data_IF_088334186668
#
_entry.id   IF_088334186668
#
_cell.length_a   1.000
_cell.length_b   1.000
_cell.length_c   1.000
_cell.angle_alpha   90.00
_cell.angle_beta   90.00
_cell.angle_gamma   90.00
#
_symmetry.space_group_name_H-M   'P 1'
#
loop_
_entity.id
_entity.type
_entity.pdbx_description
1 polymer ?
#
# COMPACT_ATOMS: atom_id res chain seq x y z
N UNK A 1 11.12 -19.10 25.37
CA UNK A 1 9.85 -18.10 24.85
C UNK A 1 8.95 -19.81 25.21
N UNK A 2 7.82 -19.59 26.09
CA UNK A 2 6.62 -20.75 25.70
C UNK A 2 5.67 -20.66 24.78
N UNK A 3 6.14 -20.03 23.77
CA UNK A 3 4.99 -19.57 22.56
C UNK A 3 4.90 -18.31 21.72
N UNK A 4 4.71 -18.16 20.71
CA UNK A 4 4.70 -17.05 19.59
C UNK A 4 3.43 -16.68 19.40
N UNK A 5 3.28 -15.31 19.39
CA UNK A 5 2.00 -14.64 19.20
C UNK A 5 1.90 -14.10 18.09
N UNK A 6 1.30 -14.50 16.96
CA UNK A 6 1.70 -13.47 15.67
C UNK A 6 -0.12 -12.44 15.60
N UNK A 7 0.41 -11.08 15.29
CA UNK A 7 -1.12 -10.56 15.59
C UNK A 7 -0.70 -9.61 14.06
N UNK A 8 -2.15 -8.96 13.67
CA UNK A 8 -2.64 -7.79 12.92
C UNK A 8 -3.55 -6.86 13.28
N UNK A 9 -2.97 -5.50 13.14
CA UNK A 9 -3.74 -4.32 13.94
C UNK A 9 -3.84 -3.59 12.53
N UNK A 10 -5.27 -2.93 12.31
CA UNK A 10 -5.82 -2.37 11.62
C UNK A 10 -5.83 -1.04 12.57
N UNK A 11 -4.65 -0.05 12.05
CA UNK A 11 -5.09 1.35 12.74
C UNK A 11 -5.89 2.58 11.82
N UNK A 12 -6.34 3.48 12.20
CA UNK A 12 -6.55 4.36 11.41
C UNK A 12 -7.90 4.69 10.11
N UNK A 13 -8.52 3.08 10.38
CA UNK A 13 -9.54 3.09 9.34
C UNK A 13 -9.45 1.54 8.83
N UNK A 14 -8.64 0.78 8.93
CA UNK A 14 -8.23 -0.62 8.55
C UNK A 14 -8.10 -0.84 7.47
N UNK A 15 -7.26 -0.04 6.89
CA UNK A 15 -6.76 0.45 5.17
C UNK A 15 -6.53 -0.79 4.84
N UNK A 16 -6.21 -2.05 5.77
CA UNK A 16 -5.45 -2.80 5.07
C UNK A 16 -6.39 -4.48 4.46
N UNK A 17 -5.75 -5.15 3.25
CA UNK A 17 -6.72 -6.15 3.00
C UNK A 17 -6.06 -6.91 3.61
N UNK A 18 -7.06 -8.17 4.14
CA UNK A 18 -6.53 -9.09 4.94
C UNK A 18 -5.55 -10.17 4.26
N UNK A 19 -5.10 -10.13 2.96
CA UNK A 19 -4.22 -10.92 2.47
C UNK A 19 -2.55 -10.80 3.09
N UNK A 20 -2.50 -9.28 2.60
CA UNK A 20 -1.55 -8.75 3.42
C UNK A 20 -0.72 -8.84 4.34
N UNK A 21 -1.57 -9.48 5.35
CA UNK A 21 -0.96 -10.45 6.36
C UNK A 21 -0.67 -11.88 6.56
N UNK A 22 -1.03 -12.78 5.30
CA UNK A 22 -0.38 -13.85 4.93
C UNK A 22 1.11 -13.98 5.18
N UNK A 23 1.96 -13.22 4.01
CA UNK A 23 3.24 -13.71 4.27
C UNK A 23 3.59 -13.44 5.46
N UNK A 24 3.43 -12.43 6.32
CA UNK A 24 3.66 -11.84 7.58
C UNK A 24 3.54 -12.92 8.73
N UNK A 25 2.01 -14.08 8.02
CA UNK A 25 1.84 -14.92 9.38
C UNK A 25 2.42 -16.45 9.17
N UNK A 26 3.28 -16.55 7.89
CA UNK A 26 3.69 -17.61 7.38
C UNK A 26 5.26 -17.60 7.81
N UNK A 27 6.00 -16.32 7.63
CA UNK A 27 7.42 -15.93 8.66
C UNK A 27 7.32 -16.22 9.96
N UNK A 28 6.01 -15.69 10.51
CA UNK A 28 5.90 -15.96 11.59
C UNK A 28 5.96 -17.10 12.14
N UNK A 29 5.26 -18.16 12.04
CA UNK A 29 5.22 -19.32 11.89
C UNK A 29 6.64 -20.10 11.18
N UNK A 30 7.31 -19.83 10.05
CA UNK A 30 8.68 -20.62 10.23
C UNK A 30 9.41 -20.08 11.51
N UNK A 31 9.56 -19.14 11.42
CA UNK A 31 10.35 -18.16 12.66
C UNK A 31 10.13 -18.98 14.02
N UNK A 32 9.25 -19.04 14.26
CA UNK A 32 8.80 -19.59 15.42
C UNK A 32 8.78 -21.62 15.48
N UNK A 33 8.97 -21.82 14.73
CA UNK A 33 8.92 -23.63 14.83
C UNK A 33 10.76 -24.03 14.60
N UNK A 34 11.39 -23.14 14.03
CA UNK A 34 12.86 -23.37 13.62
C UNK A 34 13.99 -23.35 14.77
N UNK A 35 14.83 -24.03 15.23
CA UNK A 35 15.64 -23.65 16.31
C UNK A 35 16.39 -23.06 15.22
N UNK A 36 17.08 -22.94 13.91
CA UNK A 36 18.08 -22.19 13.17
C UNK A 36 17.22 -21.46 12.70
N UNK A 37 17.58 -20.54 12.03
CA UNK A 37 17.54 -18.89 11.92
C UNK A 37 17.09 -19.66 10.09
N UNK A 38 15.84 -19.31 9.69
CA UNK A 38 15.31 -19.58 8.47
C UNK A 38 16.30 -18.47 7.11
N UNK A 39 16.61 -18.89 6.04
CA UNK A 39 16.77 -18.13 5.25
C UNK A 39 15.92 -17.29 4.13
N UNK A 40 15.46 -16.24 4.64
CA UNK A 40 14.27 -15.46 4.12
C UNK A 40 13.96 -15.52 2.65
N UNK A 41 15.25 -15.34 1.84
CA UNK A 41 14.85 -15.69 0.21
C UNK A 41 14.73 -17.35 0.28
N UNK A 42 15.23 -18.24 0.65
CA UNK A 42 14.57 -19.44 0.84
C UNK A 42 13.15 -19.62 0.97
N UNK A 43 12.67 -19.22 2.17
CA UNK A 43 11.16 -18.78 2.62
C UNK A 43 10.47 -18.08 1.38
N UNK A 44 11.09 -17.40 0.74
CA UNK A 44 10.43 -16.17 -0.19
C UNK A 44 9.64 -17.15 -1.50
N UNK A 45 10.63 -17.64 -1.97
CA UNK A 45 10.51 -18.43 -3.10
C UNK A 45 9.88 -20.02 -2.77
N UNK A 46 9.63 -20.84 -1.45
CA UNK A 46 8.76 -21.65 -1.24
C UNK A 46 7.55 -21.04 -1.21
N UNK A 47 7.11 -19.93 -0.66
CA UNK A 47 5.88 -18.89 -0.25
C UNK A 47 5.30 -18.90 -1.76
N UNK A 48 6.42 -18.17 -2.57
CA UNK A 48 5.70 -17.93 -3.90
C UNK A 48 5.11 -18.91 -4.70
N UNK A 49 6.24 -19.99 -4.43
CA UNK A 49 5.80 -21.39 -4.74
C UNK A 49 3.92 -21.76 -4.72
N UNK A 50 3.91 -22.22 -3.37
CA UNK A 50 3.34 -23.14 -2.75
C UNK A 50 1.67 -22.23 -2.50
N UNK A 51 1.96 -21.31 -1.79
CA UNK A 51 0.70 -20.16 -1.51
C UNK A 51 0.34 -19.72 -3.05
N UNK A 52 1.29 -18.95 -3.58
CA UNK A 52 0.71 -18.45 -5.01
C UNK A 52 0.89 -19.16 -6.57
N UNK A 53 1.35 -20.20 -6.32
CA UNK A 53 1.82 -20.86 -7.59
C UNK A 53 2.78 -20.51 -8.46
N UNK A 54 3.38 -19.68 -7.90
CA UNK A 54 4.29 -18.84 -8.95
C UNK A 54 5.62 -19.78 -9.13
N UNK A 55 5.43 -20.42 -10.17
CA UNK A 55 6.83 -21.37 -10.68
C UNK A 55 8.03 -20.53 -10.88
N UNK A 56 7.85 -19.34 -11.22
CA UNK A 56 9.32 -18.53 -11.23
C UNK A 56 9.82 -18.12 -9.59
N UNK A 57 9.15 -18.39 -8.24
CA UNK A 57 9.73 -18.17 -7.29
C UNK A 57 10.27 -16.73 -6.96
N UNK A 58 9.31 -16.10 -7.56
CA UNK A 58 9.86 -14.40 -6.95
C UNK A 58 8.99 -13.65 -6.70
N UNK A 59 7.91 -14.37 -6.58
CA UNK A 59 6.12 -13.15 -6.90
C UNK A 59 6.96 -12.27 -5.08
N UNK A 60 6.92 -13.16 -4.14
CA UNK A 60 7.06 -12.91 -2.17
C UNK A 60 8.25 -11.86 -2.83
N UNK A 61 9.64 -11.86 -2.98
CA UNK A 61 10.62 -11.27 -3.05
C UNK A 61 9.86 -9.47 -3.71
N UNK A 62 8.90 -9.60 -4.58
CA UNK A 62 8.80 -8.25 -5.10
C UNK A 62 7.74 -7.83 -4.01
N UNK A 63 7.02 -8.94 -3.53
CA UNK A 63 5.76 -8.47 -2.06
C UNK A 63 6.44 -7.47 -1.19
N UNK A 64 7.90 -8.16 -0.73
CA UNK A 64 8.92 -7.77 0.15
C UNK A 64 9.47 -6.45 -0.03
N UNK A 65 9.57 -5.50 -1.22
CA UNK A 65 9.62 -4.30 -1.56
C UNK A 65 8.48 -3.19 -1.19
N UNK A 66 7.19 -3.71 -1.25
CA UNK A 66 5.99 -3.03 -1.22
C UNK A 66 6.09 -2.94 0.61
N UNK A 67 6.50 -3.96 1.43
CA UNK A 67 6.71 -3.44 3.03
C UNK A 67 7.57 -2.33 3.69
N UNK A 68 8.03 -1.95 2.91
CA UNK A 68 9.12 -0.74 2.89
C UNK A 68 8.69 0.61 3.71
N UNK A 69 8.64 1.38 4.68
CA UNK A 69 8.08 2.38 5.27
C UNK A 69 8.37 3.69 4.51
N UNK A 70 7.56 3.61 3.41
CA UNK A 70 6.86 5.02 2.25
C UNK A 70 7.06 6.26 3.61
N UNK A 71 7.45 7.62 2.66
CA UNK A 71 7.48 8.87 2.81
C UNK A 71 5.96 9.49 3.46
N UNK A 72 5.19 9.62 2.56
CA UNK A 72 3.54 9.85 3.11
C UNK A 72 2.62 8.36 2.95
N UNK A 73 2.75 8.38 4.44
CA UNK A 73 1.71 7.33 4.32
C UNK A 73 0.05 7.50 4.49
N UNK A 74 -0.50 6.44 4.81
CA UNK A 74 -1.99 6.72 5.27
C UNK A 74 -2.72 7.56 6.09
N UNK A 75 -1.19 6.60 7.55
CA UNK A 75 -1.48 7.27 8.91
C UNK A 75 -1.41 8.73 8.80
N UNK A 76 -0.21 8.89 7.76
CA UNK A 76 -0.15 10.83 7.57
C UNK A 76 -1.09 11.56 7.36
N UNK A 77 -1.75 11.29 6.32
CA UNK A 77 -3.06 11.65 5.52
C UNK A 77 -3.78 11.74 6.56
N UNK A 78 -4.66 10.65 7.43
CA UNK A 78 -5.37 10.95 8.06
C UNK A 78 -4.79 12.19 9.95
N UNK A 79 -3.99 12.15 9.76
CA UNK A 79 -2.89 12.11 11.20
C UNK A 79 -2.96 13.94 10.93
N UNK A 80 -2.94 14.02 9.66
CA UNK A 80 -3.06 15.61 9.10
C UNK A 80 -4.32 16.06 8.96
N UNK A 81 -5.34 15.41 8.28
CA UNK A 81 -6.36 15.65 8.20
C UNK A 81 -7.26 16.17 9.42
N UNK A 82 -6.81 15.25 10.42
CA UNK A 82 -7.36 15.07 11.90
C UNK A 82 -7.21 15.81 13.01
N UNK A 83 -6.15 16.31 12.25
CA UNK A 83 -5.23 17.48 12.81
C UNK A 83 -4.53 16.59 14.64
N UNK A 84 -4.27 15.57 14.59
CA UNK A 84 -4.30 14.60 15.56
C UNK A 84 -2.71 14.51 15.64
N UNK A 85 -1.62 15.18 15.07
CA UNK A 85 -0.29 14.90 15.38
C UNK A 85 0.41 15.99 14.17
N UNK A 86 1.28 16.73 14.45
CA UNK A 86 2.50 17.63 13.47
C UNK A 86 2.72 16.13 12.67
N UNK A 87 2.70 16.12 11.35
CA UNK A 87 3.56 15.31 10.22
C UNK A 87 4.43 16.49 9.52
N UNK A 88 5.68 16.54 9.66
CA UNK A 88 6.52 16.89 9.08
C UNK A 88 6.61 16.74 7.80
N UNK A 89 6.69 17.64 6.50
CA UNK A 89 7.26 17.07 5.11
C UNK A 89 8.40 16.97 4.80
N UNK A 90 8.89 16.29 3.96
CA UNK A 90 9.78 16.04 3.13
C UNK A 90 9.67 17.32 2.13
N UNK A 91 11.47 17.30 0.88
CA UNK A 91 10.95 17.81 -0.04
C UNK A 91 10.61 16.95 -1.12
N UNK A 92 10.02 18.09 -2.09
CA UNK A 92 9.11 17.11 -3.15
C UNK A 92 9.48 16.35 -4.39
N UNK A 93 11.04 16.16 -4.18
CA UNK A 93 12.14 15.51 -4.92
C UNK A 93 12.12 14.23 -3.79
N UNK A 94 12.12 14.12 -2.95
CA UNK A 94 12.13 13.01 -1.92
C UNK A 94 10.87 11.92 -1.79
N UNK A 95 9.51 12.84 -1.57
CA UNK A 95 8.05 11.89 -2.50
C UNK A 95 8.53 11.57 -4.07
N UNK A 96 8.38 12.34 -4.82
CA UNK A 96 9.12 12.06 -6.30
C UNK A 96 9.96 10.68 -6.17
N UNK A 97 10.76 10.81 -5.79
CA UNK A 97 11.61 9.62 -5.94
C UNK A 97 10.81 8.41 -5.33
N UNK A 98 10.30 8.63 -4.11
CA UNK A 98 9.47 7.32 -3.73
C UNK A 98 8.40 6.90 -4.55
N UNK A 99 7.54 7.68 -5.29
CA UNK A 99 6.70 7.29 -5.98
C UNK A 99 7.36 6.75 -7.27
N UNK A 100 8.08 6.80 -8.00
CA UNK A 100 8.74 6.45 -9.07
C UNK A 100 8.99 4.85 -8.63
N UNK A 101 10.20 4.66 -7.48
CA UNK A 101 10.06 3.72 -7.26
C UNK A 101 9.18 2.72 -6.79
N UNK A 102 8.02 3.47 -6.69
CA UNK A 102 6.65 2.55 -6.20
C UNK A 102 6.24 2.03 -7.69
N UNK A 103 6.30 2.98 -8.34
CA UNK A 103 5.73 2.50 -10.07
C UNK A 103 6.75 1.53 -10.35
N UNK A 104 8.06 1.44 -10.03
CA UNK A 104 8.90 -0.07 -10.57
C UNK A 104 8.19 -1.03 -9.97
N UNK A 105 8.23 -1.31 -8.43
CA UNK A 105 7.67 -1.90 -8.47
C UNK A 105 6.42 -2.81 -8.76
N UNK A 106 5.88 -1.58 -8.91
CA UNK A 106 4.32 -2.26 -9.84
C UNK A 106 4.73 -2.82 -11.01
N UNK A 107 5.47 -2.31 -12.07
CA UNK A 107 6.14 -2.70 -12.88
C UNK A 107 6.40 -4.20 -13.01
N UNK A 108 7.35 -4.06 -11.97
CA UNK A 108 7.99 -5.95 -11.45
C UNK A 108 6.67 -6.88 -10.52
N UNK A 109 5.43 -6.70 -10.29
CA UNK A 109 4.44 -7.19 -9.64
C UNK A 109 3.71 -7.47 -10.80
N UNK A 110 3.31 -6.70 -11.61
CA UNK A 110 2.38 -6.79 -13.56
C UNK A 110 3.28 -8.00 -14.20
N UNK A 111 4.38 -8.11 -13.97
CA UNK A 111 5.49 -8.84 -14.78
C UNK A 111 5.28 -10.44 -14.65
N UNK A 112 5.25 -10.28 -13.00
CA UNK A 112 4.94 -11.65 -12.09
C UNK A 112 3.86 -12.19 -12.29
N UNK A 113 2.53 -11.11 -12.36
CA UNK A 113 1.22 -11.89 -12.18
C UNK A 113 1.17 -12.53 -13.57
N UNK A 114 1.51 -12.04 -14.48
CA UNK A 114 1.44 -12.71 -16.06
C UNK A 114 1.59 -14.16 -16.31
N UNK A 115 2.60 -14.54 -14.87
CA UNK A 115 2.65 -16.38 -14.83
C UNK A 115 1.90 -16.75 -13.88
N UNK A 116 1.41 -16.45 -13.16
CA UNK A 116 0.76 -16.86 -12.32
C UNK A 116 -0.86 -17.38 -12.87
N UNK A 117 -1.52 -18.69 -12.13
CA UNK A 117 -2.96 -18.96 -12.50
C UNK A 117 -3.95 -18.13 -12.03
N UNK A 118 -5.07 -17.98 -12.75
CA UNK A 118 -6.02 -17.29 -12.90
C UNK A 118 -6.80 -16.61 -11.22
N UNK A 119 -6.89 -17.62 -10.08
CA UNK A 119 -7.38 -17.78 -9.59
C UNK A 119 -6.40 -17.15 -8.06
N UNK A 120 -5.09 -16.85 -8.35
CA UNK A 120 -4.08 -16.45 -7.52
C UNK A 120 -3.95 -15.07 -7.94
N UNK A 121 -4.53 -14.55 -9.09
CA UNK A 121 -4.40 -13.12 -9.64
C UNK A 121 -5.77 -12.50 -8.93
N UNK A 122 -6.34 -12.98 -8.30
CA UNK A 122 -7.25 -12.06 -7.58
C UNK A 122 -6.43 -11.67 -6.38
N UNK A 123 -5.73 -12.38 -5.59
CA UNK A 123 -5.02 -12.07 -4.54
C UNK A 123 -4.17 -11.18 -5.17
N UNK A 124 -3.40 -11.00 -5.85
CA UNK A 124 -2.52 -10.07 -6.41
C UNK A 124 -3.09 -8.52 -7.14
N UNK A 125 -4.49 -8.85 -7.54
CA UNK A 125 -5.06 -7.74 -7.70
C UNK A 125 -5.35 -6.38 -6.41
N UNK A 126 -5.40 -7.20 -4.87
CA UNK A 126 -5.36 -6.23 -3.98
C UNK A 126 -4.09 -5.76 -3.69
N UNK A 127 -2.98 -6.02 -3.88
CA UNK A 127 -1.66 -5.55 -3.45
C UNK A 127 -1.20 -4.46 -5.16
N UNK A 128 -2.10 -4.18 -6.35
CA UNK A 128 -1.87 -3.18 -7.01
C UNK A 128 -2.87 -2.20 -7.02
N UNK A 129 -3.98 -2.80 -6.54
CA UNK A 129 -4.44 -1.33 -5.72
C UNK A 129 -3.96 -0.88 -4.36
N UNK A 130 -3.58 -1.53 -3.79
CA UNK A 130 -2.77 -0.92 -2.47
C UNK A 130 -1.46 -0.05 -2.96
N UNK A 131 -0.81 -0.70 -3.83
CA UNK A 131 0.73 0.09 -4.71
C UNK A 131 -0.20 1.41 -5.25
N UNK A 132 -0.97 0.81 -5.78
CA UNK A 132 -1.61 2.50 -6.56
C UNK A 132 -1.91 3.38 -5.19
N UNK A 133 -2.41 3.29 -4.48
CA UNK A 133 -3.15 4.17 -3.36
C UNK A 133 -1.77 4.98 -2.83
N UNK A 134 -0.60 3.76 -2.82
CA UNK A 134 0.51 4.31 -2.25
C UNK A 134 1.66 5.22 -2.85
N UNK A 135 1.25 5.11 -3.82
CA UNK A 135 1.77 6.13 -5.29
C UNK A 135 1.17 7.88 -4.82
N UNK A 136 -0.28 7.73 -5.02
CA UNK A 136 -1.42 8.36 -5.10
C UNK A 136 -0.62 9.40 -3.75
N UNK A 137 -0.60 8.73 -2.92
CA UNK A 137 0.00 9.17 -1.36
C UNK A 137 1.03 10.08 -1.60
N UNK A 138 2.23 9.52 -2.35
CA UNK A 138 3.16 10.50 -2.38
C UNK A 138 3.20 11.35 -3.38
N UNK A 139 2.38 11.06 -4.06
CA UNK A 139 1.69 12.10 -5.35
C UNK A 139 1.45 13.46 -4.20
N UNK A 140 0.13 13.09 -3.12
CA UNK A 140 -0.20 14.29 -2.37
C UNK A 140 0.75 14.64 -1.64
N UNK A 141 1.63 13.88 -0.83
CA UNK A 141 3.18 14.58 -0.28
C UNK A 141 3.66 15.54 -1.29
N UNK A 142 3.98 15.28 -2.86
CA UNK A 142 4.35 16.31 -3.34
C UNK A 142 3.77 17.28 -3.44
N UNK A 143 2.78 17.57 -3.51
CA UNK A 143 2.00 18.54 -3.50
C UNK A 143 1.61 19.30 -2.29
N UNK A 144 1.73 18.92 -0.94
CA UNK A 144 1.62 19.39 0.25
C UNK A 144 2.79 20.08 0.54
N UNK A 145 3.88 19.36 0.34
CA UNK A 145 5.33 20.12 0.07
C UNK A 145 5.20 21.37 -0.93
N UNK A 146 4.85 21.23 -1.94
CA UNK A 146 4.55 22.16 -2.96
C UNK A 146 3.74 23.58 -2.45
N UNK A 147 2.53 23.53 -1.88
CA UNK A 147 1.69 24.18 -1.53
C UNK A 147 2.55 25.28 -0.54
N UNK A 148 3.52 25.24 0.90
CA UNK A 148 4.46 25.64 0.89
C UNK A 148 5.26 26.92 -0.03
N UNK A 149 5.19 27.12 -1.09
CA UNK A 149 6.32 27.37 -2.19
C UNK A 149 5.46 28.57 -2.89
N UNK A 150 4.04 28.55 -3.24
CA UNK A 150 3.38 29.59 -3.82
C UNK A 150 3.56 29.55 -5.39
N UNK A 151 3.55 28.51 -5.72
CA UNK A 151 3.31 28.54 -7.31
C UNK A 151 2.59 28.27 -8.13
N UNK A 152 1.50 29.01 -8.74
CA UNK A 152 -0.10 28.93 -9.27
C UNK A 152 0.32 28.19 -10.71
N UNK A 153 1.32 27.58 -11.35
CA UNK A 153 1.24 26.54 -12.40
C UNK A 153 0.70 25.04 -12.09
N UNK A 154 0.25 24.86 -10.70
CA UNK A 154 -0.05 23.63 -10.51
C UNK A 154 -2.00 23.28 -10.48
N UNK A 155 -2.60 24.13 -10.80
CA UNK A 155 -4.14 23.91 -10.88
C UNK A 155 -4.84 22.29 -11.74
N UNK A 156 -3.77 22.27 -13.11
CA UNK A 156 -4.02 21.65 -13.60
C UNK A 156 -3.52 19.72 -13.28
N UNK A 157 -2.44 19.65 -12.03
CA UNK A 157 -1.90 18.91 -11.62
C UNK A 157 -2.82 18.64 -10.49
N UNK A 158 -3.00 19.62 -9.62
CA UNK A 158 -3.96 18.90 -8.55
C UNK A 158 -5.39 18.55 -8.96
N UNK A 159 -5.75 19.16 -9.51
CA UNK A 159 -7.11 18.53 -10.75
C UNK A 159 -6.75 17.04 -10.77
N UNK A 160 -5.84 16.83 -11.60
CA UNK A 160 -6.08 15.48 -12.27
C UNK A 160 -5.63 13.99 -10.93
N UNK A 161 -4.80 14.70 -10.07
CA UNK A 161 -4.49 14.60 -8.83
C UNK A 161 -5.85 14.01 -7.92
N UNK A 162 -6.92 14.74 -7.84
CA UNK A 162 -8.18 14.43 -7.14
C UNK A 162 -9.10 13.35 -7.95
N UNK A 163 -9.12 13.58 -9.39
CA UNK A 163 -9.67 12.52 -10.12
C UNK A 163 -8.76 11.42 -9.62
N UNK A 164 -7.81 10.91 -9.90
CA UNK A 164 -6.93 9.67 -9.28
C UNK A 164 -7.26 8.96 -8.35
N UNK A 165 -7.38 9.87 -7.60
CA UNK A 165 -7.71 9.68 -6.09
C UNK A 165 -8.89 8.82 -5.68
N UNK A 166 -10.15 9.72 -6.34
CA UNK A 166 -11.70 9.26 -6.58
C UNK A 166 -11.81 8.02 -7.25
N UNK A 167 -11.12 7.37 -8.80
CA UNK A 167 -10.99 6.35 -9.21
C UNK A 167 -10.64 5.39 -8.56
N UNK A 168 -9.24 5.89 -7.78
CA UNK A 168 -8.40 4.83 -6.75
C UNK A 168 -9.88 4.74 -5.83
N UNK A 169 -10.39 5.39 -5.14
CA UNK A 169 -11.46 4.86 -4.13
C UNK A 169 -12.56 3.85 -4.86
N UNK A 170 -12.69 4.39 -5.62
CA UNK A 170 -13.87 3.52 -6.46
C UNK A 170 -13.20 2.36 -6.35
N UNK A 171 -12.27 1.51 -7.12
CA UNK A 171 -11.57 0.69 -7.33
C UNK A 171 -11.19 -0.24 -5.68
N UNK A 172 -11.15 0.80 -4.75
CA UNK A 172 -10.63 0.43 -3.75
C UNK A 172 -11.98 -0.10 -2.32
N UNK A 173 -13.25 0.69 -2.46
CA UNK A 173 -14.07 0.32 -2.63
C UNK A 173 -14.91 -0.82 -2.95
N UNK A 174 -14.74 -1.50 -4.49
CA UNK A 174 -14.98 -2.77 -4.67
C UNK A 174 -14.52 -3.65 -3.94
N UNK A 175 -12.90 -3.33 -3.88
CA UNK A 175 -12.23 -4.43 -2.93
C UNK A 175 -12.38 -4.46 -1.82
N UNK A 176 -12.63 -3.53 -0.80
CA UNK A 176 -12.93 -3.66 0.22
C UNK A 176 -14.42 -4.70 0.19
N UNK A 177 -15.07 -4.33 -0.10
CA UNK A 177 -16.83 -5.09 0.30
C UNK A 177 -16.51 -6.48 -0.13
N UNK A 178 -15.30 -7.28 -0.91
CA UNK A 178 -15.40 -8.77 -1.24
C UNK A 178 -15.02 -9.27 0.01
N UNK A 179 -14.34 -8.31 1.01
CA UNK A 179 -14.15 -9.25 2.36
C UNK A 179 -14.33 -8.21 3.73
N UNK A 180 -14.60 -7.30 3.22
CA UNK A 180 -14.82 -7.01 5.11
C UNK A 180 -16.71 -6.41 4.52
N UNK A 181 -17.35 -5.47 5.68
CA UNK A 181 -18.49 -4.83 6.18
C UNK A 181 -17.84 -3.62 5.55
N UNK A 182 -19.09 -2.63 5.60
CA UNK A 182 -19.07 -1.01 5.29
C UNK A 182 -18.66 -0.47 6.48
N UNK A 183 -19.06 -0.68 7.54
CA UNK A 183 -18.95 -0.60 9.01
C UNK A 183 -17.31 1.16 8.83
N UNK A 184 -16.34 0.80 8.59
CA UNK A 184 -15.19 1.51 8.42
C UNK A 184 -14.75 1.92 6.93
N UNK A 185 -15.34 1.69 6.01
CA UNK A 185 -15.35 2.26 4.55
C UNK A 185 -15.43 3.41 5.13
N UNK A 186 -16.40 4.18 5.51
CA UNK A 186 -16.94 5.52 5.52
C UNK A 186 -15.85 6.74 5.77
N UNK A 187 -15.17 5.73 6.68
CA UNK A 187 -13.81 6.67 7.12
C UNK A 187 -12.84 7.21 6.38
N UNK A 188 -12.57 5.62 5.32
CA UNK A 188 -11.40 6.14 4.12
C UNK A 188 -11.72 7.09 2.86
N UNK A 189 -13.15 6.81 2.90
CA UNK A 189 -14.22 7.49 1.82
C UNK A 189 -13.86 9.42 2.03
N UNK A 190 -13.92 9.28 4.03
CA UNK A 190 -14.73 11.02 4.25
C UNK A 190 -12.88 11.09 4.17
N UNK A 191 -11.43 10.90 4.00
CA UNK A 191 -10.26 11.33 4.45
C UNK A 191 -10.29 11.44 2.54
N UNK A 192 -10.05 10.55 1.42
CA UNK A 192 -9.94 10.63 0.09
C UNK A 192 -11.20 11.96 -0.55
N UNK A 193 -11.68 12.01 0.08
CA UNK A 193 -12.84 13.49 -1.00
C UNK A 193 -12.35 14.15 0.09
N UNK A 194 -12.24 14.69 1.55
CA UNK A 194 -11.32 15.71 1.92
C UNK A 194 -10.42 16.18 0.89
N UNK A 195 -8.80 15.60 0.48
CA UNK A 195 -7.75 15.65 0.14
C UNK A 195 -8.41 15.98 -1.61
N UNK A 196 -9.25 15.74 -1.85
CA UNK A 196 -9.79 15.90 -3.36
C UNK A 196 -10.03 17.63 -3.60
N UNK A 197 -10.84 17.40 -2.62
CA UNK A 197 -12.12 18.62 -2.48
C UNK A 197 -10.70 19.85 -2.34
N UNK A 198 -10.33 19.77 -1.83
CA UNK A 198 -8.68 20.36 -0.79
C UNK A 198 -8.02 20.57 -2.43
N UNK A 199 -7.77 19.50 -3.04
CA UNK A 199 -6.49 19.98 -4.53
C UNK A 199 -7.32 20.76 -5.15
N UNK A 200 -8.99 20.77 -5.33
CA UNK A 200 -9.75 21.72 -6.29
C UNK A 200 -9.97 22.86 -5.80
N UNK A 201 -9.64 23.12 -4.35
CA UNK A 201 -10.27 24.55 -4.17
C UNK A 201 -8.52 25.61 -4.67
#
# INVERSE_FOLDING_TARGET
ADGVLNTDWGDCGHINHPDFSLVGMIYGAAFSWNTEIPVFDEINRQISRIAYGDVSETLVSVLAKISVSWKFTWRNAVDRLEQLREVPLYSMEVYRNAAEQLEEIKGELYASVSHLPVEQKKQIHAYLIALQGMILLQKLGMVLAGDQTSDETCSGQRCALAEELEYWLYDYKALWRSVSRESELFRIQHVICCYADWLRS
#
